data_IF_725017728320
#
_entry.id   IF_725017728320
#
_cell.length_a   1.000
_cell.length_b   1.000
_cell.length_c   1.000
_cell.angle_alpha   90.00
_cell.angle_beta   90.00
_cell.angle_gamma   90.00
#
_symmetry.space_group_name_H-M   'P 1'
#
loop_
_entity.id
_entity.type
_entity.pdbx_description
1 polymer ?
#
# COMPACT_ATOMS: atom_id res chain seq x y z
N UNK A 1 -67.84 -4.26 -7.07
CA UNK A 1 -67.40 -5.21 -6.71
C UNK A 1 -67.10 -6.30 -7.41
N UNK A 2 -65.76 -6.20 -7.87
CA UNK A 2 -65.28 -7.02 -9.88
C UNK A 2 -65.15 -8.25 -8.64
N UNK A 3 -65.82 -9.04 -8.36
CA UNK A 3 -65.32 -10.48 -8.16
C UNK A 3 -64.24 -11.61 -8.93
N UNK A 4 -63.08 -10.66 -8.88
CA UNK A 4 -62.34 -11.79 -9.40
C UNK A 4 -62.32 -13.28 -8.68
N UNK A 5 -62.44 -14.22 -9.83
CA UNK A 5 -62.25 -15.37 -9.49
C UNK A 5 -60.69 -16.00 -9.10
N UNK A 6 -60.50 -16.97 -7.89
CA UNK A 6 -59.47 -17.13 -7.98
C UNK A 6 -58.60 -17.28 -8.56
N UNK A 7 -58.89 -17.66 -10.02
CA UNK A 7 -57.92 -18.01 -11.23
C UNK A 7 -57.48 -16.70 -11.62
N UNK A 8 -58.44 -15.90 -11.82
CA UNK A 8 -57.72 -14.60 -12.28
C UNK A 8 -57.03 -13.73 -11.29
N UNK A 9 -57.43 -14.07 -9.60
CA UNK A 9 -56.27 -13.46 -8.84
C UNK A 9 -55.15 -13.57 -9.22
N UNK A 10 -55.15 -15.39 -9.08
CA UNK A 10 -53.58 -16.15 -9.03
C UNK A 10 -52.80 -15.62 -10.62
N UNK A 11 -53.46 -15.69 -11.60
CA UNK A 11 -53.29 -14.85 -12.90
C UNK A 11 -52.58 -13.54 -12.58
N UNK A 12 -52.96 -12.91 -12.09
CA UNK A 12 -52.56 -10.99 -12.12
C UNK A 12 -51.59 -11.16 -10.90
N UNK A 13 -51.06 -12.14 -9.95
CA UNK A 13 -50.15 -12.41 -8.88
C UNK A 13 -48.91 -12.77 -9.85
N UNK A 14 -48.75 -13.81 -10.85
CA UNK A 14 -47.90 -14.66 -11.44
C UNK A 14 -47.74 -13.33 -12.25
N UNK A 15 -48.20 -12.51 -13.10
CA UNK A 15 -48.23 -11.81 -13.80
C UNK A 15 -47.07 -10.45 -13.79
N UNK A 16 -47.56 -10.30 -12.21
CA UNK A 16 -47.13 -9.49 -11.22
C UNK A 16 -45.31 -9.85 -10.84
N UNK A 17 -45.55 -11.13 -10.72
CA UNK A 17 -44.28 -11.37 -10.34
C UNK A 17 -43.15 -11.60 -11.19
N UNK A 18 -43.83 -11.99 -12.45
CA UNK A 18 -42.86 -11.94 -13.90
C UNK A 18 -42.55 -10.93 -14.50
N UNK A 19 -43.30 -9.87 -14.05
CA UNK A 19 -42.69 -8.74 -14.40
C UNK A 19 -41.73 -7.81 -13.43
N UNK A 20 -41.55 -8.54 -11.66
CA UNK A 20 -40.95 -8.40 -10.92
C UNK A 20 -39.71 -8.88 -11.17
N UNK A 21 -39.78 -10.20 -11.71
CA UNK A 21 -38.25 -11.08 -12.48
C UNK A 21 -37.79 -10.49 -13.44
N UNK A 22 -38.27 -9.87 -14.54
CA UNK A 22 -37.84 -8.87 -15.21
C UNK A 22 -37.09 -7.89 -14.82
N UNK A 23 -37.59 -7.26 -14.49
CA UNK A 23 -36.97 -5.42 -13.53
C UNK A 23 -35.96 -6.20 -13.04
N UNK A 24 -35.55 -7.20 -12.26
CA UNK A 24 -34.37 -7.57 -11.55
C UNK A 24 -33.72 -8.07 -12.30
N UNK A 25 -33.94 -8.90 -13.46
CA UNK A 25 -32.98 -9.76 -14.50
C UNK A 25 -32.06 -8.18 -15.14
N UNK A 26 -32.92 -7.52 -14.98
CA UNK A 26 -32.42 -6.12 -15.94
C UNK A 26 -31.51 -5.46 -14.67
N UNK A 27 -32.03 -5.28 -13.85
CA UNK A 27 -31.38 -4.29 -13.06
C UNK A 27 -29.83 -5.48 -12.48
N UNK A 28 -30.43 -6.61 -12.59
CA UNK A 28 -28.97 -6.98 -11.97
C UNK A 28 -27.65 -7.28 -13.41
N UNK A 29 -28.13 -7.19 -14.54
CA UNK A 29 -27.30 -7.40 -15.73
C UNK A 29 -26.80 -5.90 -16.08
N UNK A 30 -27.38 -4.25 -15.25
CA UNK A 30 -26.84 -3.22 -15.49
C UNK A 30 -25.78 -3.18 -13.85
N UNK A 31 -26.11 -3.83 -12.86
CA UNK A 31 -24.77 -3.64 -12.26
C UNK A 31 -23.88 -4.79 -12.53
N UNK A 32 -24.22 -5.66 -13.33
CA UNK A 32 -22.98 -6.42 -13.43
C UNK A 32 -22.02 -5.74 -14.27
N UNK A 33 -22.74 -5.11 -15.37
CA UNK A 33 -21.67 -4.25 -16.16
C UNK A 33 -21.02 -3.11 -15.64
N UNK A 34 -21.79 -2.20 -14.53
CA UNK A 34 -20.87 -1.13 -13.47
C UNK A 34 -20.06 -1.97 -13.08
N UNK A 35 -20.23 -3.53 -12.09
CA UNK A 35 -19.16 -4.19 -11.53
C UNK A 35 -17.68 -4.34 -11.96
N UNK A 36 -18.03 -4.79 -13.34
CA UNK A 36 -16.81 -5.28 -14.45
C UNK A 36 -16.23 -3.67 -14.64
N UNK A 37 -16.85 -2.53 -14.91
CA UNK A 37 -16.11 -1.59 -15.43
C UNK A 37 -15.51 -0.86 -14.11
N UNK A 38 -15.87 -1.07 -12.97
CA UNK A 38 -14.96 -0.70 -11.50
C UNK A 38 -14.18 -1.58 -11.25
N UNK A 39 -14.15 -2.87 -11.55
CA UNK A 39 -13.58 -3.83 -11.47
C UNK A 39 -11.60 -2.79 -12.16
N UNK A 40 -12.13 -3.01 -13.94
CA UNK A 40 -11.32 -2.44 -14.57
C UNK A 40 -10.77 -1.00 -14.49
N UNK A 41 -11.16 -0.08 -13.35
CA UNK A 41 -10.78 0.81 -13.28
C UNK A 41 -9.65 0.59 -11.79
N UNK A 42 -10.53 -0.09 -11.03
CA UNK A 42 -9.26 -0.68 -9.64
C UNK A 42 -8.27 -1.63 -10.40
N UNK A 43 -8.26 -2.28 -11.41
CA UNK A 43 -7.19 -2.88 -11.46
C UNK A 43 -6.13 -1.79 -12.46
N UNK A 44 -6.35 -0.72 -13.34
CA UNK A 44 -5.70 0.04 -14.47
C UNK A 44 -5.45 1.20 -13.18
N UNK A 45 -5.77 1.34 -12.07
CA UNK A 45 -5.32 2.49 -11.00
C UNK A 45 -4.12 1.61 -10.20
N UNK A 46 -4.46 0.14 -10.02
CA UNK A 46 -3.25 -0.54 -9.13
C UNK A 46 -2.19 -0.80 -9.86
N UNK A 47 -2.09 -0.86 -11.31
CA UNK A 47 -1.09 -0.87 -12.30
C UNK A 47 -0.52 0.11 -13.12
N UNK A 48 -1.06 0.64 -12.25
CA UNK A 48 -0.69 2.48 -13.00
C UNK A 48 0.56 2.75 -12.88
N UNK A 49 1.98 3.29 -13.52
CA UNK A 49 2.65 3.14 -13.01
C UNK A 49 2.86 4.72 -12.94
N UNK A 50 3.45 5.06 -11.57
CA UNK A 50 3.99 6.40 -10.92
C UNK A 50 4.71 7.49 -12.25
N UNK A 51 3.59 8.78 -12.32
CA UNK A 51 4.29 9.25 -13.31
C UNK A 51 5.93 10.26 -12.59
N UNK A 52 6.06 10.78 -13.92
CA UNK A 52 8.02 11.01 -13.18
C UNK A 52 7.89 11.93 -12.33
N UNK A 53 7.19 12.40 -11.94
CA UNK A 53 7.12 13.69 -11.05
C UNK A 53 6.39 12.45 -9.66
N UNK A 54 5.72 11.69 -9.45
CA UNK A 54 5.85 10.81 -8.67
C UNK A 54 6.93 9.83 -7.89
N UNK A 55 7.10 9.52 -9.28
CA UNK A 55 8.62 8.45 -8.99
C UNK A 55 9.42 9.27 -8.44
N UNK A 56 9.46 10.93 -8.62
CA UNK A 56 10.90 11.34 -8.50
C UNK A 56 10.64 12.20 -7.13
N UNK A 57 9.86 12.74 -6.51
CA UNK A 57 8.97 12.61 -5.28
C UNK A 57 9.47 11.69 -4.39
N UNK A 58 9.21 10.26 -4.95
CA UNK A 58 9.28 8.82 -3.84
C UNK A 58 10.76 8.56 -3.61
N UNK A 59 11.12 8.77 -4.79
CA UNK A 59 13.06 8.63 -4.73
C UNK A 59 14.04 9.46 -3.71
N UNK A 60 13.33 10.90 -3.91
CA UNK A 60 14.02 12.22 -3.44
C UNK A 60 13.19 11.73 -1.89
N UNK A 61 12.08 11.87 -1.11
CA UNK A 61 11.33 11.52 -0.16
C UNK A 61 12.05 10.63 0.77
N UNK A 62 12.05 9.40 -0.15
CA UNK A 62 12.82 8.35 0.37
C UNK A 62 14.11 8.66 1.50
N UNK A 63 14.99 9.08 0.15
CA UNK A 63 16.65 9.31 0.31
C UNK A 63 16.30 10.64 1.54
N UNK A 64 15.66 11.56 1.11
CA UNK A 64 15.54 12.67 2.66
C UNK A 64 15.08 12.18 3.74
N UNK A 65 13.98 11.07 4.24
CA UNK A 65 13.26 10.59 5.08
C UNK A 65 14.38 9.41 5.81
N UNK A 66 15.60 9.15 4.90
CA UNK A 66 17.14 8.21 5.61
C UNK A 66 17.58 9.28 6.22
N UNK A 67 18.33 10.55 5.52
CA UNK A 67 19.21 11.10 6.18
C UNK A 67 18.82 12.13 7.15
N UNK A 68 17.53 12.60 7.94
CA UNK A 68 16.90 12.85 8.59
C UNK A 68 16.51 12.28 9.48
N UNK A 69 16.03 10.72 9.59
CA UNK A 69 16.13 10.00 10.70
C UNK A 69 17.50 9.08 11.00
N UNK A 70 18.10 9.32 10.24
CA UNK A 70 19.57 8.55 10.78
C UNK A 70 20.77 9.67 10.68
N UNK A 71 22.10 8.67 11.55
CA UNK A 71 23.50 9.43 11.02
C UNK A 71 24.57 8.44 10.73
N UNK A 72 23.71 7.48 9.72
CA UNK A 72 24.42 6.24 8.93
C UNK A 72 25.19 7.18 8.08
N UNK A 73 25.37 8.45 7.59
CA UNK A 73 26.49 8.77 6.69
C UNK A 73 27.53 9.73 7.58
N UNK A 74 27.70 9.29 9.11
CA UNK A 74 28.27 10.05 10.18
C UNK A 74 28.77 8.94 11.33
N UNK A 75 28.23 7.80 11.17
CA UNK A 75 28.32 6.77 12.28
C UNK A 75 29.55 5.65 11.84
N UNK A 76 30.51 6.11 12.52
CA UNK A 76 32.00 5.33 11.83
C UNK A 76 30.86 3.53 11.77
N UNK A 77 31.31 2.72 11.11
CA UNK A 77 31.47 1.07 11.17
C UNK A 77 32.14 0.40 11.79
N UNK A 78 33.28 1.42 12.08
CA UNK A 78 34.76 0.34 12.72
C UNK A 78 34.77 1.01 14.15
N UNK A 79 34.45 0.27 15.37
CA UNK A 79 34.78 0.70 16.31
C UNK A 79 36.27 1.56 17.09
N UNK A 80 35.88 2.01 17.96
CA UNK A 80 37.82 2.79 18.42
C UNK A 80 38.43 1.67 18.50
N UNK A 81 38.37 0.20 18.90
CA UNK A 81 38.88 -0.72 19.22
C UNK A 81 39.47 -1.33 17.61
N UNK A 82 38.86 -0.69 16.61
CA UNK A 82 39.13 -1.40 15.50
C UNK A 82 38.47 -2.66 15.01
N UNK A 83 37.24 -2.85 15.75
CA UNK A 83 36.81 -4.13 15.47
C UNK A 83 34.95 -3.68 14.61
N UNK A 84 34.85 -4.08 13.56
CA UNK A 84 33.64 -3.98 12.97
C UNK A 84 32.31 -4.50 13.87
N UNK A 85 31.33 -3.12 13.99
CA UNK A 85 30.16 -3.64 14.89
C UNK A 85 29.43 -4.31 13.61
N UNK A 86 28.06 -4.98 14.39
CA UNK A 86 27.22 -5.92 13.20
C UNK A 86 26.60 -4.85 12.71
N UNK A 87 26.46 -5.24 11.77
CA UNK A 87 25.34 -4.70 10.93
C UNK A 87 23.80 -3.74 11.51
N UNK A 88 22.99 -5.01 12.90
CA UNK A 88 22.06 -4.33 12.75
C UNK A 88 22.05 -3.83 13.73
N UNK A 89 23.07 -3.96 14.92
CA UNK A 89 23.70 -3.11 16.04
C UNK A 89 24.02 -1.37 15.35
N UNK A 90 24.92 -1.28 14.63
CA UNK A 90 25.23 -0.02 13.72
C UNK A 90 23.67 0.43 12.91
N UNK A 91 23.18 -0.22 13.00
CA UNK A 91 21.84 0.87 12.49
C UNK A 91 21.20 0.76 13.28
N UNK A 92 21.04 0.23 14.79
CA UNK A 92 20.34 0.91 15.92
C UNK A 92 20.79 1.86 16.32
N UNK A 93 22.20 1.99 15.91
CA UNK A 93 22.84 3.14 16.51
C UNK A 93 23.18 4.53 15.69
N UNK A 94 22.99 4.06 14.67
CA UNK A 94 22.62 5.35 13.19
C UNK A 94 21.08 5.97 13.54
N UNK A 95 20.14 5.47 14.22
CA UNK A 95 18.71 5.90 14.29
C UNK A 95 18.87 7.11 15.18
N UNK A 96 17.98 8.51 14.56
CA UNK A 96 18.05 9.63 15.59
C UNK A 96 16.86 9.22 16.60
N UNK A 97 17.06 9.69 17.37
CA UNK A 97 16.25 9.70 19.14
C UNK A 97 14.89 10.12 18.85
N UNK A 98 14.83 11.14 17.66
CA UNK A 98 14.11 11.92 17.56
C UNK A 98 13.16 12.14 16.44
N UNK A 99 12.09 12.62 15.99
CA UNK A 99 11.63 12.78 14.49
C UNK A 99 10.81 11.86 13.63
N UNK A 100 11.37 10.31 14.53
CA UNK A 100 10.15 9.19 13.66
C UNK A 100 9.59 9.27 14.57
N UNK A 101 8.03 9.20 13.27
CA UNK A 101 6.70 8.67 14.15
C UNK A 101 6.00 7.87 14.97
N UNK A 102 5.69 8.32 15.95
CA UNK A 102 5.52 7.15 16.94
C UNK A 102 4.59 5.74 16.83
N UNK A 103 4.06 5.22 15.83
CA UNK A 103 3.68 4.20 14.62
C UNK A 103 4.56 3.67 14.27
N UNK A 104 5.35 4.20 13.75
CA UNK A 104 6.59 3.21 12.97
C UNK A 104 7.81 2.88 14.31
N UNK A 105 8.09 1.73 14.35
CA UNK A 105 9.06 0.55 15.47
C UNK A 105 10.46 1.14 14.49
N UNK A 106 11.55 0.98 15.23
CA UNK A 106 12.73 1.19 14.76
C UNK A 106 12.95 -0.14 13.98
N UNK A 107 12.37 -1.09 14.13
CA UNK A 107 12.93 -2.37 13.25
C UNK A 107 12.29 -2.12 12.28
N UNK A 108 11.08 -1.71 11.57
CA UNK A 108 10.51 -1.60 10.24
C UNK A 108 11.15 -0.41 9.52
N UNK A 109 11.18 0.48 10.12
CA UNK A 109 11.84 1.44 9.75
C UNK A 109 13.70 0.88 9.13
N UNK A 110 14.47 -0.52 9.81
CA UNK A 110 15.63 -0.85 9.75
C UNK A 110 15.60 -1.57 8.49
N UNK A 111 14.16 -1.63 8.61
CA UNK A 111 14.36 -3.56 7.61
C UNK A 111 13.24 -2.48 6.07
N UNK A 112 12.69 -1.58 6.46
CA UNK A 112 12.31 -0.73 5.21
C UNK A 112 13.45 -0.40 4.16
N UNK A 113 14.86 0.75 4.96
CA UNK A 113 15.82 1.20 4.42
C UNK A 113 17.39 0.21 4.57
N UNK A 114 16.67 -1.48 4.62
CA UNK A 114 17.95 -2.06 4.59
C UNK A 114 19.03 -1.79 3.27
N UNK A 115 18.54 -1.41 1.99
CA UNK A 115 19.69 -1.25 1.01
C UNK A 115 20.00 0.40 0.95
N UNK A 116 19.88 1.10 1.84
CA UNK A 116 20.66 2.78 1.68
C UNK A 116 21.24 2.19 3.51
N UNK A 117 20.70 1.74 4.28
CA UNK A 117 21.62 1.06 5.64
C UNK A 117 23.41 0.45 5.04
N UNK A 118 22.95 -0.58 4.12
CA UNK A 118 23.94 -1.37 3.71
C UNK A 118 25.03 -0.88 2.88
N UNK A 119 24.33 0.16 2.40
CA UNK A 119 25.47 0.96 1.22
C UNK A 119 25.91 1.86 2.26
N UNK A 120 25.68 2.47 2.97
CA UNK A 120 26.43 3.68 3.70
C UNK A 120 27.45 2.77 4.86
N UNK A 121 26.91 1.63 5.26
CA UNK A 121 27.73 1.03 6.12
C UNK A 121 29.13 0.46 5.42
N UNK A 122 29.05 -0.40 3.98
CA UNK A 122 29.77 -0.64 3.41
C UNK A 122 31.24 0.62 2.96
N UNK A 123 30.35 1.44 2.61
CA UNK A 123 31.37 2.59 2.67
C UNK A 123 32.23 3.03 3.81
N UNK A 124 31.58 3.00 4.82
CA UNK A 124 32.19 3.73 5.82
C UNK A 124 33.16 1.98 6.33
N UNK A 125 32.65 0.83 6.47
CA UNK A 125 34.15 -0.39 6.33
C UNK A 125 35.29 0.32 5.31
N UNK A 126 34.80 0.55 3.85
CA UNK A 126 36.10 0.52 2.79
C UNK A 126 36.92 1.50 3.77
N UNK A 127 36.11 2.73 3.93
CA UNK A 127 36.76 4.31 4.40
C UNK A 127 37.89 4.33 5.61
N UNK A 128 37.03 3.21 6.28
CA UNK A 128 37.91 2.80 7.90
C UNK A 128 38.77 1.92 7.93
N UNK A 129 39.00 0.99 6.30
CA UNK A 129 40.00 -0.02 6.64
C UNK A 129 41.58 0.40 5.79
#
# INVERSE_FOLDING_TARGET
>A
MEITSCEQYVLAELEAAQARVESLTDKNASLQARLLLAEERVDALQNAKPSRIEAYIAEYGRKQLFDDLTYANATPAISADGKKTEFRVWCEECLRDYGRPEWMSAAEFIEFFEPEFRKAYEKHIEEQR
#
